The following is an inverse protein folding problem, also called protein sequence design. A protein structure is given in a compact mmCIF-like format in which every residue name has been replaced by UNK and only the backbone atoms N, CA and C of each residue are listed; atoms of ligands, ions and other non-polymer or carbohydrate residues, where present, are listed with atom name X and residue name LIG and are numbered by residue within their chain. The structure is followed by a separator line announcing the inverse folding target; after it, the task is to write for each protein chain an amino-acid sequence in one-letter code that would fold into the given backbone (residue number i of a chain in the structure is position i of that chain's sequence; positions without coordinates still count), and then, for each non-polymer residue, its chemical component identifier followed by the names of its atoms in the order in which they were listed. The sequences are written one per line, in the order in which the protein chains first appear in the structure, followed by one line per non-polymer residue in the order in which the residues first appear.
data_IF_456252829132
#
_entry.id   IF_456252829132
#
_cell.length_a   1.000
_cell.length_b   1.000
_cell.length_c   1.000
_cell.angle_alpha   90.00
_cell.angle_beta   90.00
_cell.angle_gamma   90.00
#
_symmetry.space_group_name_H-M   'P 1'
#
loop_
_entity.id
_entity.type
_entity.pdbx_description
1 polymer ?
#
# COMPACT_ATOMS: atom_id res chain seq x y z
N UNK A 1 -3.44 88.31 -41.28
CA UNK A 1 -4.14 87.70 -40.46
C UNK A 1 -3.92 86.34 -40.11
N UNK A 2 -3.15 85.91 -39.62
CA UNK A 2 -2.88 84.59 -39.93
C UNK A 2 -3.09 83.22 -38.17
N UNK A 3 -4.09 82.92 -38.42
CA UNK A 3 -4.52 81.98 -37.32
C UNK A 3 -3.74 80.54 -37.39
N UNK A 4 -2.62 80.49 -36.55
CA UNK A 4 -1.80 79.11 -36.66
C UNK A 4 -2.66 77.80 -35.35
N UNK A 5 -3.07 77.23 -36.60
CA UNK A 5 -3.65 75.82 -35.56
C UNK A 5 -2.73 75.00 -34.65
N UNK A 6 -3.00 74.66 -33.58
CA UNK A 6 -1.53 73.78 -32.48
C UNK A 6 -3.01 72.70 -32.79
N UNK A 7 -2.08 71.30 -33.50
CA UNK A 7 -2.40 69.87 -33.35
C UNK A 7 -1.58 69.65 -32.32
N UNK A 8 -2.33 68.86 -31.09
CA UNK A 8 -1.25 68.42 -30.10
C UNK A 8 -1.86 66.62 -30.63
N UNK A 9 -1.06 66.26 -30.78
CA UNK A 9 -1.29 64.39 -30.85
C UNK A 9 -0.91 63.65 -29.47
N UNK A 10 -1.98 63.37 -29.16
CA UNK A 10 -1.75 62.54 -27.70
C UNK A 10 -1.18 60.78 -28.29
N UNK A 11 -0.04 61.08 -28.11
CA UNK A 11 0.64 59.56 -28.20
C UNK A 11 -0.10 58.58 -27.01
N UNK A 12 -0.89 57.76 -27.25
CA UNK A 12 -1.41 56.57 -26.13
C UNK A 12 -0.46 55.28 -26.26
N UNK A 13 -0.02 55.94 -25.00
CA UNK A 13 1.09 53.88 -24.44
C UNK A 13 0.14 53.38 -24.08
N UNK A 14 -0.11 52.35 -24.84
CA UNK A 14 -1.05 50.97 -24.99
C UNK A 14 0.60 50.30 -24.12
N UNK A 15 0.19 50.34 -23.22
CA UNK A 15 1.18 48.89 -22.01
C UNK A 15 0.56 47.37 -22.36
N UNK A 16 0.97 46.99 -23.25
CA UNK A 16 0.90 45.22 -23.59
C UNK A 16 1.29 44.73 -21.83
N UNK A 17 0.46 44.38 -21.25
CA UNK A 17 1.41 43.57 -20.33
C UNK A 17 0.92 42.08 -20.83
N UNK A 18 1.86 41.40 -21.16
CA UNK A 18 2.25 40.17 -21.76
C UNK A 18 2.26 39.65 -20.85
N UNK A 19 0.97 39.14 -20.17
CA UNK A 19 1.15 37.81 -18.93
C UNK A 19 1.98 36.74 -19.33
N UNK A 20 3.28 36.62 -18.69
CA UNK A 20 3.70 35.18 -18.87
C UNK A 20 2.28 34.42 -17.98
N UNK A 21 2.36 33.51 -18.66
CA UNK A 21 1.32 32.39 -18.27
C UNK A 21 2.64 31.53 -17.70
N UNK A 22 2.94 31.52 -16.17
CA UNK A 22 3.80 30.60 -15.55
C UNK A 22 2.98 29.23 -15.53
N UNK A 23 3.49 28.30 -16.81
CA UNK A 23 3.05 27.10 -16.32
C UNK A 23 3.90 26.25 -15.33
N UNK A 24 2.41 26.41 -14.24
CA UNK A 24 2.75 25.65 -12.62
C UNK A 24 3.06 24.44 -13.13
N UNK A 25 4.38 24.31 -12.75
CA UNK A 25 5.33 22.83 -12.75
C UNK A 25 4.50 22.34 -11.96
N UNK A 26 4.02 21.06 -12.21
CA UNK A 26 3.49 20.09 -11.10
C UNK A 26 4.71 19.48 -10.45
N UNK A 27 4.16 18.76 -9.34
CA UNK A 27 5.03 18.18 -8.13
C UNK A 27 4.20 16.78 -9.15
N UNK A 28 5.88 15.77 -9.46
CA UNK A 28 5.14 14.42 -10.10
C UNK A 28 5.62 13.15 -8.60
N UNK A 29 4.35 12.48 -8.45
CA UNK A 29 5.00 11.63 -7.98
C UNK A 29 4.58 10.46 -8.94
N UNK A 30 5.20 9.82 -8.62
CA UNK A 30 5.70 8.17 -9.43
C UNK A 30 5.16 7.19 -9.21
N UNK A 31 4.21 6.25 -9.37
CA UNK A 31 4.14 5.26 -9.54
C UNK A 31 3.73 3.55 -10.44
N UNK A 32 4.70 2.60 -9.78
CA UNK A 32 4.79 1.29 -10.70
C UNK A 32 3.72 0.63 -10.12
N UNK A 33 2.99 -0.23 -10.62
CA UNK A 33 2.49 -0.47 -9.79
C UNK A 33 1.14 -1.74 -11.04
N UNK A 34 0.72 -3.10 -10.72
CA UNK A 34 -0.50 -3.88 -11.55
C UNK A 34 -1.57 -2.76 -11.75
N UNK A 35 -2.05 -2.28 -12.92
CA UNK A 35 -3.29 -1.68 -13.24
C UNK A 35 -4.01 -2.38 -14.18
N UNK A 36 -3.36 -3.42 -14.52
CA UNK A 36 -3.81 -4.82 -15.34
C UNK A 36 -3.37 -6.30 -14.70
N UNK A 37 -4.06 -7.36 -15.02
CA UNK A 37 -3.66 -8.73 -14.65
C UNK A 37 -4.90 -8.68 -13.66
N UNK A 38 -3.99 -9.60 -12.48
CA UNK A 38 -4.41 -10.61 -11.16
C UNK A 38 -4.93 -9.17 -9.91
N UNK A 39 -3.92 -8.15 -10.00
CA UNK A 39 -3.75 -7.49 -8.80
C UNK A 39 -4.08 -6.13 -9.46
N UNK A 40 -4.79 -5.99 -10.74
CA UNK A 40 -5.31 -4.70 -10.92
C UNK A 40 -6.10 -4.06 -10.07
N UNK A 41 -7.40 -4.82 -9.43
CA UNK A 41 -8.01 -3.82 -8.69
C UNK A 41 -7.54 -3.41 -7.35
N UNK A 42 -6.64 -3.85 -7.12
CA UNK A 42 -5.61 -3.03 -5.92
C UNK A 42 -4.61 -1.98 -6.27
N UNK A 43 -4.05 -1.95 -7.38
CA UNK A 43 -3.15 -1.38 -7.96
C UNK A 43 -3.73 0.25 -8.04
N UNK A 44 -4.94 -0.36 -9.03
CA UNK A 44 -5.98 1.22 -9.19
C UNK A 44 -6.83 1.88 -7.83
N UNK A 45 -7.17 0.66 -7.43
CA UNK A 45 -7.67 1.80 -5.74
C UNK A 45 -6.66 2.28 -5.03
N UNK A 46 -5.28 1.93 -4.71
CA UNK A 46 -4.26 2.40 -4.18
C UNK A 46 -3.98 3.80 -5.32
N UNK A 47 -3.95 3.66 -6.35
CA UNK A 47 -4.04 5.00 -6.80
C UNK A 47 -5.05 6.02 -6.94
N UNK A 48 -6.24 5.66 -6.95
CA UNK A 48 -7.57 6.14 -6.67
C UNK A 48 -7.72 6.94 -5.42
N UNK A 49 -6.95 6.16 -4.28
CA UNK A 49 -6.65 6.63 -2.95
C UNK A 49 -5.72 7.66 -2.95
N UNK A 50 -4.63 8.00 -3.62
CA UNK A 50 -3.75 8.99 -3.95
C UNK A 50 -4.36 10.16 -4.20
N UNK A 51 -4.99 9.76 -5.64
CA UNK A 51 -5.32 10.64 -6.27
C UNK A 51 -6.50 11.41 -5.44
N UNK A 52 -7.65 10.96 -4.79
CA UNK A 52 -8.34 11.72 -3.86
C UNK A 52 -8.30 12.59 -3.14
N UNK A 53 -6.92 12.05 -2.40
CA UNK A 53 -6.03 13.37 -1.97
C UNK A 53 -5.20 14.31 -2.56
N UNK A 54 -4.92 14.08 -3.57
CA UNK A 54 -4.14 14.91 -4.43
C UNK A 54 -4.89 16.58 -4.92
N UNK A 55 -6.17 16.07 -4.92
CA UNK A 55 -6.87 16.73 -5.66
C UNK A 55 -7.35 17.68 -4.40
N UNK A 56 -8.27 17.34 -3.41
CA UNK A 56 -8.43 18.17 -2.62
C UNK A 56 -7.37 19.15 -2.33
N UNK A 57 -5.90 18.57 -2.56
CA UNK A 57 -5.25 19.57 -1.85
C UNK A 57 -4.64 20.69 -3.08
N UNK A 58 -4.77 19.94 -4.53
CA UNK A 58 -4.79 20.90 -5.96
C UNK A 58 -5.70 21.52 -5.56
N UNK A 59 -6.66 21.77 -5.19
CA UNK A 59 -8.39 22.12 -5.55
C UNK A 59 -8.47 23.57 -3.88
N UNK A 60 -7.38 23.12 -2.73
CA UNK A 60 -6.62 24.55 -1.64
C UNK A 60 -5.59 24.71 -2.46
N UNK A 61 -4.78 25.03 -3.45
CA UNK A 61 -3.81 26.25 -3.89
C UNK A 61 -2.35 24.72 -4.22
N UNK A 62 -2.39 23.75 -4.02
CA UNK A 62 -1.29 22.59 -4.35
C UNK A 62 -0.49 22.50 -2.90
N UNK A 63 0.76 22.44 -3.17
CA UNK A 63 1.92 22.04 -2.33
C UNK A 63 2.87 23.38 -2.98
N UNK A 64 3.01 24.64 -2.19
CA UNK A 64 3.93 25.86 -2.17
C UNK A 64 3.63 26.18 -4.00
N UNK A 65 2.32 26.45 -4.04
CA UNK A 65 1.55 27.06 -4.88
C UNK A 65 1.94 26.15 -6.37
N UNK A 66 1.98 24.75 -6.42
CA UNK A 66 2.15 24.06 -7.06
C UNK A 66 1.04 22.98 -7.28
N UNK A 67 0.62 22.38 -8.91
CA UNK A 67 -0.33 20.92 -8.33
C UNK A 67 0.47 19.49 -7.70
N UNK A 68 -0.12 18.61 -7.56
CA UNK A 68 0.65 17.51 -7.19
C UNK A 68 -0.28 16.51 -8.45
N UNK A 69 0.63 15.90 -8.71
CA UNK A 69 0.17 14.99 -10.26
C UNK A 69 0.92 13.66 -9.84
N UNK A 70 -0.18 12.24 -10.00
CA UNK A 70 0.59 10.93 -9.97
C UNK A 70 0.58 10.76 -11.82
N UNK A 71 2.00 10.48 -11.95
CA UNK A 71 2.23 9.23 -13.35
C UNK A 71 2.15 7.96 -12.72
N UNK A 72 1.52 7.36 -13.64
CA UNK A 72 1.14 5.94 -13.45
C UNK A 72 1.99 5.18 -14.61
N UNK A 73 2.76 3.88 -14.27
CA UNK A 73 2.75 3.41 -15.12
C UNK A 73 2.64 1.72 -14.49
N UNK A 74 1.83 0.74 -15.51
CA UNK A 74 1.49 -0.87 -15.62
C UNK A 74 2.76 -1.70 -15.47
N UNK A 75 2.84 -2.79 -14.78
CA UNK A 75 3.76 -3.68 -14.55
C UNK A 75 3.19 -5.13 -14.57
N UNK A 76 1.99 -4.85 -14.77
CA UNK A 76 1.42 -5.89 -14.69
C UNK A 76 1.51 -7.25 -13.58
N UNK A 77 2.25 -6.52 -12.51
CA UNK A 77 2.39 -7.13 -11.19
C UNK A 77 4.27 -8.49 -11.91
N UNK A 78 4.41 -7.82 -12.88
CA UNK A 78 5.91 -8.72 -13.26
C UNK A 78 6.79 -7.81 -12.78
N UNK A 79 8.39 -8.56 -12.10
CA UNK A 79 9.40 -7.95 -11.71
C UNK A 79 10.20 -7.13 -12.45
N UNK A 80 10.59 -7.82 -13.51
CA UNK A 80 10.98 -7.09 -15.00
C UNK A 80 10.36 -5.73 -15.29
N UNK A 81 9.25 -5.99 -15.43
CA UNK A 81 8.13 -4.82 -16.12
C UNK A 81 8.15 -3.44 -15.02
N UNK A 82 8.48 -3.88 -13.32
CA UNK A 82 8.73 -2.96 -12.32
C UNK A 82 9.70 -2.17 -12.45
N UNK A 83 11.12 -3.29 -12.45
CA UNK A 83 12.37 -2.42 -12.85
C UNK A 83 12.01 -1.09 -14.44
N UNK A 84 11.64 -1.73 -15.91
CA UNK A 84 11.56 -1.28 -16.78
C UNK A 84 10.91 0.04 -16.52
N UNK A 85 9.59 -0.27 -16.03
CA UNK A 85 8.67 0.86 -15.93
C UNK A 85 9.36 1.93 -14.95
N UNK A 86 9.99 1.53 -14.15
CA UNK A 86 10.38 2.43 -12.72
C UNK A 86 12.23 3.53 -14.05
N UNK A 87 12.48 2.56 -14.15
CA UNK A 87 13.87 3.54 -14.84
C UNK A 87 13.32 4.23 -16.21
N UNK A 88 11.89 3.89 -16.84
CA UNK A 88 11.09 5.12 -17.66
C UNK A 88 10.24 6.10 -16.93
N UNK A 89 9.76 6.08 -15.52
CA UNK A 89 9.36 6.52 -15.13
C UNK A 89 10.37 7.85 -14.61
N UNK A 90 11.19 7.53 -13.98
CA UNK A 90 12.65 7.80 -13.49
C UNK A 90 13.11 9.38 -14.99
N UNK A 91 13.12 8.48 -16.21
CA UNK A 91 13.98 9.38 -17.18
C UNK A 91 13.11 10.18 -17.68
N UNK A 92 11.39 9.92 -18.05
CA UNK A 92 10.55 10.69 -18.45
C UNK A 92 9.46 11.83 -17.58
N UNK A 93 9.20 11.18 -16.78
CA UNK A 93 8.40 12.10 -15.41
C UNK A 93 9.56 12.64 -14.49
N UNK A 94 10.41 12.47 -14.38
CA UNK A 94 11.61 13.28 -13.22
C UNK A 94 10.18 13.47 -11.69
N UNK A 95 9.94 12.49 -11.52
CA UNK A 95 9.23 12.40 -10.05
C UNK A 95 10.08 12.49 -8.72
N UNK A 96 9.54 13.50 -8.00
CA UNK A 96 10.19 13.91 -6.74
C UNK A 96 9.97 12.44 -5.51
N UNK A 97 9.19 11.88 -6.14
CA UNK A 97 8.84 10.86 -4.91
C UNK A 97 8.38 9.28 -5.70
N UNK A 98 8.35 8.51 -5.56
CA UNK A 98 7.86 7.14 -6.20
C UNK A 98 7.19 6.81 -5.16
N UNK A 99 5.97 6.30 -5.20
CA UNK A 99 4.79 6.20 -4.63
C UNK A 99 4.03 4.49 -4.93
N UNK A 100 3.68 3.67 -3.56
CA UNK A 100 2.26 2.37 -4.26
C UNK A 100 2.93 1.40 -4.80
N UNK A 101 3.99 1.32 -4.81
CA UNK A 101 4.56 -0.45 -5.62
C UNK A 101 4.29 -1.78 -4.26
N UNK A 102 4.13 -2.64 -5.60
CA UNK A 102 3.40 -3.66 -5.03
C UNK A 102 4.24 -4.88 -5.43
N UNK A 103 4.18 -6.02 -4.16
CA UNK A 103 4.74 -7.48 -4.16
C UNK A 103 6.42 -7.21 -3.99
N UNK A 104 6.87 -8.42 -2.88
CA UNK A 104 7.91 -9.01 -2.32
C UNK A 104 8.82 -8.97 -3.88
N UNK A 105 8.28 -10.16 -4.62
CA UNK A 105 9.70 -9.82 -6.17
C UNK A 105 9.37 -9.05 -6.73
N UNK A 106 8.93 -8.10 -6.60
CA UNK A 106 9.09 -6.74 -7.61
C UNK A 106 9.95 -5.72 -6.96
N UNK A 107 9.56 -5.71 -5.43
CA UNK A 107 10.51 -4.90 -4.86
C UNK A 107 12.24 -5.35 -4.83
N UNK A 108 11.94 -6.62 -4.59
CA UNK A 108 13.33 -7.40 -4.49
C UNK A 108 14.31 -7.05 -5.88
N UNK A 109 13.48 -7.44 -6.75
CA UNK A 109 13.51 -7.25 -8.30
C UNK A 109 14.21 -5.23 -8.60
N UNK A 110 13.92 -4.69 -8.11
CA UNK A 110 13.87 -3.16 -8.29
C UNK A 110 15.24 -2.87 -6.94
N UNK A 111 15.00 -3.24 -6.33
CA UNK A 111 16.43 -3.47 -5.20
C UNK A 111 18.11 -4.13 -6.31
N UNK A 112 17.61 -5.26 -6.32
CA UNK A 112 18.99 -5.87 -6.51
C UNK A 112 19.31 -5.13 -8.40
N UNK A 113 18.38 -4.41 -9.47
CA UNK A 113 18.34 -3.93 -10.30
C UNK A 113 18.99 -2.63 -10.52
N UNK A 114 19.35 -2.26 -8.92
CA UNK A 114 20.21 -1.11 -8.66
C UNK A 114 19.62 0.27 -9.22
N UNK A 115 18.24 0.21 -9.99
CA UNK A 115 17.32 1.04 -10.76
C UNK A 115 17.45 2.36 -9.52
N UNK A 116 17.65 2.51 -8.64
CA UNK A 116 17.34 4.09 -7.62
C UNK A 116 18.56 4.27 -7.08
N UNK A 117 19.35 3.38 -7.21
CA UNK A 117 20.85 3.99 -7.06
C UNK A 117 21.15 5.47 -7.67
N UNK A 118 21.79 6.25 -6.84
CA UNK A 118 22.31 7.51 -7.31
C UNK A 118 21.25 8.49 -7.58
N UNK A 119 20.11 8.06 -7.51
CA UNK A 119 18.58 9.10 -7.55
C UNK A 119 17.99 9.95 -6.64
N UNK A 120 18.68 9.52 -5.17
CA UNK A 120 18.12 9.76 -3.46
C UNK A 120 16.55 10.11 -3.88
N UNK A 121 15.92 9.30 -4.44
CA UNK A 121 14.06 9.10 -4.53
C UNK A 121 13.95 8.17 -3.69
N UNK A 122 12.91 8.73 -2.59
CA UNK A 122 12.32 8.19 -1.59
C UNK A 122 11.35 7.20 -2.45
N UNK A 123 10.69 5.94 -2.16
CA UNK A 123 9.94 4.98 -2.50
C UNK A 123 8.70 5.08 -0.76
N UNK A 124 7.79 5.56 -1.05
CA UNK A 124 6.64 5.94 -0.07
C UNK A 124 5.34 5.13 0.19
N UNK A 125 5.02 4.13 0.70
CA UNK A 125 4.03 3.18 0.73
C UNK A 125 4.09 2.34 -0.67
N UNK A 126 4.67 1.10 0.32
CA UNK A 126 4.87 -0.32 -0.33
C UNK A 126 3.79 -1.14 0.19
N UNK A 127 4.36 -2.34 -0.56
CA UNK A 127 3.53 -3.70 -0.18
C UNK A 127 4.49 -5.30 -0.04
N UNK A 128 5.50 -4.79 0.75
CA UNK A 128 6.28 -5.84 1.03
C UNK A 128 6.49 -6.11 2.61
N UNK A 129 6.38 -7.54 2.45
CA UNK A 129 7.42 -8.04 4.16
C UNK A 129 8.41 -8.50 3.82
N UNK A 130 9.62 -8.20 3.05
CA UNK A 130 10.89 -8.84 3.06
C UNK A 130 11.52 -8.01 3.73
N UNK A 131 12.24 -8.51 4.56
CA UNK A 131 13.63 -8.26 5.58
C UNK A 131 14.23 -7.13 4.82
N UNK A 132 15.07 -7.45 3.44
CA UNK A 132 15.48 -6.26 2.47
C UNK A 132 15.01 -5.38 2.19
N UNK A 133 13.87 -5.60 1.68
CA UNK A 133 13.01 -4.04 1.04
C UNK A 133 13.09 -3.20 2.24
N UNK A 134 12.41 -3.58 3.40
CA UNK A 134 12.44 -2.93 4.73
C UNK A 134 13.91 -2.17 5.08
N UNK A 135 15.01 -2.87 5.36
CA UNK A 135 16.34 -2.56 5.48
C UNK A 135 16.92 -1.10 4.68
N UNK A 136 15.84 -1.08 3.26
CA UNK A 136 16.55 -0.31 2.29
C UNK A 136 16.40 1.40 2.93
N UNK A 137 17.04 2.29 2.69
CA UNK A 137 17.38 3.43 3.09
C UNK A 137 16.44 4.55 2.70
N UNK A 138 15.93 4.31 1.33
CA UNK A 138 15.23 4.93 0.26
C UNK A 138 13.51 4.58 0.91
N UNK A 139 13.25 3.35 1.13
CA UNK A 139 11.89 2.69 1.25
C UNK A 139 11.18 3.17 2.88
N UNK A 140 10.19 3.96 2.96
CA UNK A 140 9.43 4.10 3.62
C UNK A 140 8.32 3.47 3.32
N UNK A 141 7.78 2.59 4.55
CA UNK A 141 6.40 2.17 4.61
C UNK A 141 5.55 2.85 6.09
N UNK A 142 4.14 2.91 4.91
CA UNK A 142 3.31 3.77 6.22
C UNK A 142 2.27 2.92 6.58
N UNK A 143 2.50 1.42 6.77
CA UNK A 143 1.89 0.47 7.51
C UNK A 143 2.87 -0.46 8.22
N UNK A 144 1.98 -0.91 9.06
CA UNK A 144 2.41 -1.91 10.24
C UNK A 144 3.20 -3.14 9.29
N UNK A 145 3.97 -3.66 9.62
CA UNK A 145 5.17 -4.87 9.72
C UNK A 145 4.72 -6.18 9.81
N UNK A 146 4.94 -6.93 9.14
CA UNK A 146 4.81 -8.54 9.78
C UNK A 146 4.39 -8.95 11.50
N UNK A 147 5.63 -8.04 11.59
CA UNK A 147 5.65 -8.63 13.41
C UNK A 147 4.65 -8.02 13.85
N UNK A 148 4.33 -7.00 14.01
CA UNK A 148 3.00 -5.81 14.45
C UNK A 148 1.76 -6.93 13.99
N UNK A 149 1.51 -7.54 12.67
CA UNK A 149 0.57 -8.38 12.23
C UNK A 149 0.58 -9.54 12.77
N UNK A 150 2.05 -9.93 12.93
CA UNK A 150 1.60 -11.60 13.32
C UNK A 150 1.20 -11.54 15.57
N UNK A 151 1.86 -10.56 16.01
CA UNK A 151 1.06 -10.37 17.29
C UNK A 151 -0.24 -10.20 17.39
N UNK A 152 -0.65 -9.02 16.64
CA UNK A 152 -2.09 -8.88 16.13
C UNK A 152 -2.98 -10.28 16.70
N UNK A 153 -2.40 -11.33 15.00
CA UNK A 153 -3.22 -12.39 15.29
C UNK A 153 -3.04 -12.80 16.59
N UNK A 154 -1.85 -13.41 17.01
CA UNK A 154 -1.32 -14.14 17.85
C UNK A 154 -2.49 -14.05 19.56
N UNK A 155 -2.47 -12.95 19.36
CA UNK A 155 -3.14 -11.94 20.65
C UNK A 155 -4.48 -12.36 20.43
N UNK A 156 -4.78 -12.47 19.27
CA UNK A 156 -6.56 -12.91 18.85
C UNK A 156 -6.49 -14.30 19.07
N UNK A 157 -5.94 -15.21 18.55
CA UNK A 157 -5.41 -16.50 18.79
C UNK A 157 -5.67 -16.97 20.09
N UNK A 158 -4.85 -16.33 21.14
CA UNK A 158 -4.93 -16.93 22.85
C UNK A 158 -6.46 -16.62 22.94
N UNK A 159 -6.94 -15.14 22.50
CA UNK A 159 -8.67 -14.72 23.27
C UNK A 159 -9.53 -15.96 23.21
N UNK A 160 -9.70 -16.69 21.80
CA UNK A 160 -10.41 -17.80 21.51
C UNK A 160 -9.63 -19.01 21.80
N UNK A 161 -9.00 -19.29 22.66
CA UNK A 161 -8.07 -20.25 22.81
C UNK A 161 -7.58 -21.07 21.84
N UNK A 162 -7.17 -20.51 20.61
CA UNK A 162 -5.82 -21.90 19.61
C UNK A 162 -4.74 -21.88 19.88
N UNK A 163 -4.19 -23.17 20.18
CA UNK A 163 -3.06 -23.57 20.45
C UNK A 163 -2.08 -24.19 19.61
N UNK A 164 -2.90 -24.46 18.84
CA UNK A 164 -1.99 -25.69 16.95
C UNK A 164 -2.50 -24.92 15.63
N UNK A 165 -1.24 -23.62 15.48
CA UNK A 165 -1.02 -23.28 14.18
C UNK A 165 -0.38 -23.91 13.40
N UNK A 166 -0.70 -23.46 12.03
CA UNK A 166 0.05 -24.19 10.88
C UNK A 166 0.93 -22.54 10.09
N UNK A 167 1.99 -22.75 9.54
CA UNK A 167 2.01 -21.49 8.81
C UNK A 167 2.49 -21.93 7.10
N UNK A 168 1.43 -21.37 6.51
CA UNK A 168 1.47 -21.44 5.23
C UNK A 168 1.84 -20.12 4.68
N UNK A 169 3.07 -20.16 3.60
CA UNK A 169 3.82 -18.75 2.96
C UNK A 169 4.22 -19.14 1.80
N UNK A 170 4.05 -18.02 0.56
CA UNK A 170 4.98 -17.47 -0.77
C UNK A 170 6.18 -18.11 -0.65
N UNK A 171 6.82 -18.40 -1.55
CA UNK A 171 8.12 -18.98 -1.60
C UNK A 171 8.82 -17.66 -1.46
N UNK A 172 9.75 -17.94 -0.54
CA UNK A 172 10.18 -16.32 -0.31
C UNK A 172 11.67 -16.90 0.26
N UNK A 173 13.12 -15.92 -0.11
CA UNK A 173 14.20 -16.29 0.56
C UNK A 173 14.40 -16.43 1.63
N UNK A 174 13.85 -15.50 2.81
CA UNK A 174 13.63 -15.26 3.99
C UNK A 174 12.56 -16.54 4.86
N UNK A 175 12.28 -16.98 4.12
CA UNK A 175 11.60 -18.64 4.94
C UNK A 175 11.99 -18.75 5.91
N UNK A 176 13.52 -19.04 7.01
CA UNK A 176 14.05 -19.45 7.79
C UNK A 176 13.41 -18.70 8.70
N UNK A 177 13.80 -16.88 8.65
CA UNK A 177 13.66 -15.78 9.42
C UNK A 177 12.16 -15.49 9.69
N UNK A 178 11.18 -15.88 8.47
CA UNK A 178 10.24 -15.87 8.96
C UNK A 178 9.23 -16.74 9.43
N UNK A 179 10.12 -18.15 9.60
CA UNK A 179 9.00 -19.23 10.40
C UNK A 179 9.88 -19.28 12.05
N UNK A 180 10.98 -18.38 11.98
CA UNK A 180 11.80 -18.14 13.51
C UNK A 180 10.54 -17.20 13.76
N UNK A 181 10.43 -15.87 13.31
CA UNK A 181 9.61 -14.91 13.88
C UNK A 181 8.25 -15.40 14.40
N UNK A 182 7.47 -15.90 13.43
CA UNK A 182 6.16 -16.34 14.04
C UNK A 182 6.23 -17.67 15.00
N UNK A 183 6.92 -18.36 14.76
CA UNK A 183 7.66 -18.99 16.07
C UNK A 183 7.64 -18.64 17.49
N UNK A 184 8.60 -17.49 17.36
CA UNK A 184 9.06 -16.45 18.65
C UNK A 184 7.89 -15.80 18.60
N UNK A 185 6.52 -15.25 17.62
CA UNK A 185 6.00 -14.35 18.10
C UNK A 185 4.46 -15.33 18.90
N UNK A 186 3.89 -16.36 18.35
CA UNK A 186 2.94 -16.69 18.83
C UNK A 186 3.13 -17.94 20.06
N UNK A 187 4.31 -18.01 20.42
CA UNK A 187 4.93 -19.22 21.86
C UNK A 187 4.54 -17.96 23.35
N UNK A 188 4.22 -16.40 23.02
CA UNK A 188 3.23 -16.28 24.36
C UNK A 188 2.14 -16.22 24.69
N UNK A 189 1.51 -16.98 23.36
CA UNK A 189 0.15 -17.11 23.17
C UNK A 189 -0.20 -18.60 23.63
N UNK A 190 0.78 -18.81 24.15
CA UNK A 190 0.92 -20.63 24.19
C UNK A 190 0.55 -21.57 23.18
N UNK A 191 0.34 -20.94 22.02
CA UNK A 191 -0.10 -21.34 20.21
C UNK A 191 1.33 -22.17 20.15
N UNK A 192 1.35 -23.02 19.72
CA UNK A 192 2.70 -24.05 18.92
C UNK A 192 2.68 -24.21 17.18
N UNK A 193 3.56 -23.83 16.74
CA UNK A 193 3.72 -24.14 15.30
C UNK A 193 3.78 -25.84 15.08
N UNK A 194 2.78 -26.19 14.45
CA UNK A 194 2.62 -27.95 14.25
C UNK A 194 2.60 -28.49 12.99
N UNK A 195 2.64 -27.49 11.92
CA UNK A 195 3.08 -27.83 10.78
C UNK A 195 3.78 -26.28 9.83
N UNK A 196 4.34 -26.75 8.47
CA UNK A 196 4.63 -25.46 7.64
C UNK A 196 4.42 -26.30 6.30
N UNK A 197 4.06 -25.18 5.86
CA UNK A 197 4.23 -25.56 4.31
C UNK A 197 4.40 -24.25 3.40
N UNK A 198 5.05 -24.35 2.10
CA UNK A 198 5.59 -23.23 1.48
C UNK A 198 4.53 -22.94 -0.38
N UNK A 199 3.97 -22.13 -0.57
CA UNK A 199 3.47 -22.52 -2.22
C UNK A 199 3.92 -21.53 -2.80
N UNK A 200 4.68 -22.76 -4.22
CA UNK A 200 5.23 -22.43 -4.93
C UNK A 200 4.85 -21.96 -6.08
N UNK A 201 5.25 -21.41 -6.87
CA UNK A 201 4.73 -20.23 -8.22
C UNK A 201 3.91 -20.84 -9.07
N UNK A 202 3.95 -22.16 -8.81
CA UNK A 202 2.46 -23.02 -9.77
C UNK A 202 2.72 -24.65 -9.02
N UNK A 203 1.18 -24.54 -8.96
CA UNK A 203 0.82 -25.54 -8.52
C UNK A 203 1.18 -26.20 -6.89
N UNK A 204 1.55 -25.07 -6.41
CA UNK A 204 2.00 -24.95 -4.66
C UNK A 204 0.80 -25.12 -4.04
N UNK A 205 -0.25 -24.78 -4.11
CA UNK A 205 -1.68 -25.18 -3.25
C UNK A 205 -1.80 -26.12 -2.83
N UNK A 206 -2.36 -26.97 -3.39
CA UNK A 206 -2.43 -29.28 -3.63
C UNK A 206 -1.37 -29.68 -2.53
N UNK A 207 0.01 -29.14 -3.06
CA UNK A 207 1.30 -29.87 -2.12
C UNK A 207 0.88 -29.21 -0.69
N UNK A 208 1.11 -28.03 -0.31
CA UNK A 208 1.20 -27.52 0.85
C UNK A 208 -0.46 -27.99 1.56
N UNK A 209 -1.47 -28.22 0.79
CA UNK A 209 -2.85 -28.99 1.60
C UNK A 209 -2.62 -30.37 2.11
N UNK A 210 -1.69 -31.44 1.67
CA UNK A 210 -1.06 -32.21 1.46
C UNK A 210 -0.10 -32.20 2.54
N UNK A 211 0.82 -30.82 2.54
CA UNK A 211 2.03 -31.41 3.73
C UNK A 211 1.00 -31.08 5.38
N UNK A 212 -0.16 -30.15 5.04
CA UNK A 212 -1.00 -29.72 6.49
C UNK A 212 -1.84 -31.16 6.82
N UNK A 213 -2.33 -31.52 5.66
CA UNK A 213 -3.31 -33.05 6.13
C UNK A 213 -2.00 -34.23 6.77
N UNK A 214 -0.58 -34.12 6.21
CA UNK A 214 0.06 -35.22 6.30
C UNK A 214 0.27 -34.70 7.68
N UNK A 215 0.34 -33.86 8.73
CA UNK A 215 1.05 -33.47 10.02
C UNK A 215 0.65 -34.07 11.02
N UNK A 216 1.44 -34.34 11.44
CA UNK A 216 1.20 -35.64 12.90
C UNK A 216 -0.18 -34.88 13.99
N UNK A 217 -0.50 -33.65 13.91
CA UNK A 217 -0.86 -32.91 14.99
C UNK A 217 -1.87 -31.89 14.22
N UNK A 218 -3.34 -32.09 13.72
CA UNK A 218 -4.02 -31.25 12.68
C UNK A 218 -4.51 -29.81 13.48
N UNK A 219 -3.70 -28.76 12.95
CA UNK A 219 -4.01 -27.26 13.29
C UNK A 219 -5.27 -27.01 13.29
N UNK A 220 -5.41 -25.72 14.45
CA UNK A 220 -6.85 -25.28 14.44
C UNK A 220 -6.83 -23.89 13.56
N UNK A 221 -5.91 -23.32 13.52
CA UNK A 221 -6.05 -22.60 12.65
C UNK A 221 -4.41 -22.18 11.52
N UNK A 222 -4.08 -22.07 10.47
CA UNK A 222 -3.29 -21.26 9.68
C UNK A 222 -3.16 -20.02 9.68
N UNK A 223 -2.08 -19.52 9.73
CA UNK A 223 -1.76 -18.48 9.51
C UNK A 223 -0.86 -18.32 8.22
N UNK A 224 -1.73 -17.67 7.19
CA UNK A 224 -0.72 -17.52 5.37
C UNK A 224 -0.24 -16.02 5.59
N UNK A 225 0.89 -16.07 4.87
CA UNK A 225 1.88 -14.94 4.68
C UNK A 225 2.00 -15.22 2.99
N UNK A 226 0.95 -14.60 2.45
CA UNK A 226 0.89 -14.79 0.93
C UNK A 226 -0.17 -13.52 0.52
N UNK A 227 0.30 -13.08 -0.80
CA UNK A 227 -0.34 -12.77 -1.77
C UNK A 227 -1.95 -13.09 -2.08
N UNK A 228 -2.61 -11.81 -2.51
CA UNK A 228 -4.13 -12.37 -2.48
C UNK A 228 -4.47 -13.32 -3.63
N UNK A 229 -3.87 -13.59 -4.64
CA UNK A 229 -3.88 -14.89 -5.89
C UNK A 229 -3.63 -15.85 -4.82
N UNK A 230 -2.11 -15.90 -4.04
CA UNK A 230 -2.04 -17.13 -3.72
C UNK A 230 -2.88 -17.99 -2.78
N UNK A 231 -3.01 -16.94 -1.72
CA UNK A 231 -4.12 -17.13 -0.57
C UNK A 231 -5.80 -17.81 -0.98
N UNK A 232 -6.12 -16.92 -2.34
CA UNK A 232 -7.39 -17.68 -3.29
C UNK A 232 -7.56 -18.75 -3.36
N UNK A 233 -6.17 -19.30 -4.12
CA UNK A 233 -5.65 -20.44 -4.58
C UNK A 233 -4.94 -21.73 -3.42
N UNK A 234 -5.18 -20.93 -2.14
CA UNK A 234 -4.55 -22.06 -1.47
C UNK A 234 -5.98 -22.56 -0.35
N UNK A 235 -7.03 -21.39 -0.39
CA UNK A 235 -8.07 -21.67 0.62
C UNK A 235 -8.83 -22.09 -0.32
N UNK A 236 -9.15 -21.89 -1.25
CA UNK A 236 -10.19 -22.79 -2.35
C UNK A 236 -9.25 -24.17 -2.41
N UNK A 237 -8.50 -25.10 -2.53
CA UNK A 237 -7.71 -26.15 -2.49
C UNK A 237 -8.21 -26.48 -0.98
N UNK A 238 -7.67 -26.18 -0.01
CA UNK A 238 -7.81 -26.76 0.76
C UNK A 238 -8.74 -26.43 1.65
N UNK A 239 -9.96 -25.68 1.16
CA UNK A 239 -11.64 -25.73 1.63
C UNK A 239 -11.92 -27.46 0.64
N UNK A 240 -11.53 -26.99 -0.48
CA UNK A 240 -12.18 -28.32 -1.24
C UNK A 240 -11.79 -29.69 -1.01
N UNK A 241 -10.75 -30.12 -0.01
CA UNK A 241 -10.10 -30.92 0.63
C UNK A 241 -10.54 -31.60 1.85
N UNK A 242 -11.75 -30.42 2.28
CA UNK A 242 -12.76 -30.56 3.71
C UNK A 242 -11.84 -29.76 4.66
N UNK A 243 -10.69 -29.23 4.63
CA UNK A 243 -9.99 -28.50 5.74
C UNK A 243 -11.27 -27.64 5.91
N UNK A 244 -11.07 -27.20 7.45
CA UNK A 244 -11.77 -26.96 8.36
C UNK A 244 -11.40 -25.69 9.27
N UNK A 245 -9.68 -25.36 9.49
CA UNK A 245 -9.12 -24.84 10.59
C UNK A 245 -9.50 -23.35 9.99
N UNK A 246 -9.22 -22.48 11.10
CA UNK A 246 -9.49 -20.84 10.85
C UNK A 246 -8.01 -20.68 10.07
N UNK A 247 -8.25 -19.71 8.86
CA UNK A 247 -7.36 -19.19 8.29
C UNK A 247 -7.74 -17.91 8.53
N UNK A 248 -6.00 -17.42 8.88
CA UNK A 248 -5.70 -16.16 9.28
C UNK A 248 -4.57 -15.60 8.46
N UNK A 249 -4.80 -14.69 7.07
CA UNK A 249 -3.98 -14.49 6.09
C UNK A 249 -3.62 -12.76 6.87
N UNK A 250 -2.62 -12.33 6.56
CA UNK A 250 -1.42 -10.87 6.85
C UNK A 250 -1.81 -10.10 5.36
N UNK A 251 -1.89 -8.63 5.64
CA UNK A 251 -2.37 -7.65 4.89
C UNK A 251 -1.60 -7.23 3.20
N UNK A 252 -0.89 -8.79 3.13
CA UNK A 252 -0.53 -8.96 1.56
C UNK A 252 -1.47 -9.81 0.72
N UNK A 253 -2.15 -10.07 1.49
CA UNK A 253 -4.32 -10.48 0.90
C UNK A 253 -4.73 -9.43 1.16
N UNK A 254 -5.88 -9.21 -0.16
CA UNK A 254 -6.83 -7.99 -0.06
C UNK A 254 -8.01 -8.63 -0.11
N UNK A 255 -9.06 -8.04 0.99
CA UNK A 255 -10.20 -8.49 1.25
C UNK A 255 -11.53 -8.91 0.24
N UNK A 256 -10.90 -7.94 -0.59
CA UNK A 256 -11.76 -7.40 -1.14
C UNK A 256 -12.04 -8.10 -2.92
N UNK A 257 -10.55 -8.48 -2.93
CA UNK A 257 -10.27 -9.83 -4.20
C UNK A 257 -10.64 -11.13 -4.12
N UNK A 258 -10.12 -11.12 -2.57
CA UNK A 258 -10.89 -12.71 -2.19
C UNK A 258 -12.17 -12.61 -2.26
N UNK A 259 -13.28 -11.80 -1.95
CA UNK A 259 -14.41 -11.78 -2.14
C UNK A 259 -14.86 -12.06 -3.72
N UNK A 260 -14.44 -11.44 -4.46
CA UNK A 260 -14.29 -11.82 -5.91
C UNK A 260 -14.47 -13.05 -6.31
N UNK A 261 -13.48 -13.48 -5.66
CA UNK A 261 -12.75 -14.42 -6.60
C UNK A 261 -12.91 -16.29 -5.86
N UNK A 262 -13.17 -16.31 -4.51
CA UNK A 262 -13.67 -17.14 -3.55
C UNK A 262 -14.87 -17.54 -3.17
N UNK A 263 -15.77 -18.57 -3.79
CA UNK A 263 -17.39 -18.79 -3.20
C UNK A 263 -17.26 -18.20 -1.57
N UNK A 264 -18.56 -17.83 -1.50
CA UNK A 264 -18.75 -17.12 -0.07
C UNK A 264 -18.70 -18.27 1.40
N UNK A 265 -18.57 -19.69 1.19
CA UNK A 265 -18.71 -21.09 2.25
C UNK A 265 -17.26 -21.22 2.63
N UNK A 266 -16.39 -20.73 1.44
CA UNK A 266 -14.75 -20.50 1.04
C UNK A 266 -14.09 -19.72 2.14
N UNK A 267 -14.79 -18.22 2.13
CA UNK A 267 -14.59 -17.29 3.10
C UNK A 267 -14.58 -17.45 4.65
N UNK A 268 -15.75 -18.34 5.23
CA UNK A 268 -16.16 -18.81 6.22
C UNK A 268 -14.74 -18.92 7.11
N UNK A 269 -14.85 -18.14 8.26
CA UNK A 269 -13.73 -18.66 9.61
C UNK A 269 -12.18 -17.82 8.32
N UNK A 270 -11.93 -17.19 7.35
CA UNK A 270 -11.05 -16.40 7.04
C UNK A 270 -11.13 -15.35 7.87
N UNK A 271 -9.80 -14.53 8.30
CA UNK A 271 -9.63 -13.44 8.73
C UNK A 271 -8.03 -12.64 8.36
N UNK A 272 -8.51 -11.83 7.92
CA UNK A 272 -7.37 -10.65 7.31
C UNK A 272 -6.52 -9.51 8.53
N UNK A 273 -5.66 -9.64 8.22
CA UNK A 273 -4.94 -8.04 9.06
C UNK A 273 -5.01 -7.10 8.02
N UNK A 274 -5.25 -5.84 8.73
CA UNK A 274 -5.68 -4.57 8.60
C UNK A 274 -4.49 -3.77 8.55
N UNK A 275 -4.28 -3.30 7.79
CA UNK A 275 -3.02 -2.09 8.36
C UNK A 275 -3.65 -0.85 8.60
N UNK A 276 -4.21 -0.41 8.10
CA UNK A 276 -5.45 0.81 8.17
C UNK A 276 -7.07 0.58 8.19
N UNK A 277 -7.30 1.95 8.97
CA UNK A 277 -8.41 1.77 9.46
C UNK A 277 -9.53 1.31 8.13
N UNK A 278 -10.83 0.99 8.52
CA UNK A 278 -11.59 0.48 8.16
C UNK A 278 -11.92 1.70 6.86
N UNK A 279 -11.92 1.63 5.14
CA UNK A 279 -12.15 2.60 4.49
C UNK A 279 -14.31 2.17 4.77
N UNK A 280 -14.78 1.52 5.54
CA UNK A 280 -16.32 1.43 5.59
C UNK A 280 -16.71 2.45 7.15
N UNK A 281 -16.11 2.56 7.73
CA UNK A 281 -16.33 3.14 9.27
C UNK A 281 -16.07 4.07 9.50
N UNK A 282 -16.84 5.01 10.28
CA UNK A 282 -16.65 6.70 10.30
C UNK A 282 -15.94 6.66 11.97
N UNK A 283 -14.65 6.16 12.10
CA UNK A 283 -14.23 5.68 13.46
C UNK A 283 -12.91 7.10 13.98
N UNK A 284 -12.77 7.81 13.13
CA UNK A 284 -11.81 8.85 13.40
C UNK A 284 -12.11 9.81 12.16
N UNK A 285 -10.95 11.03 12.74
CA UNK A 285 -10.62 12.37 11.69
C UNK A 285 -10.05 11.71 9.72
N UNK A 286 -9.43 10.55 10.15
CA UNK A 286 -8.90 10.37 9.06
C UNK A 286 -10.06 9.58 8.49
N UNK A 287 -10.75 8.34 8.80
CA UNK A 287 -11.97 7.93 7.73
C UNK A 287 -13.07 8.98 7.73
N UNK A 288 -12.96 9.69 8.47
CA UNK A 288 -14.00 11.11 7.64
C UNK A 288 -13.52 11.79 6.71
N UNK A 289 -12.21 12.16 6.87
CA UNK A 289 -11.60 13.08 5.21
C UNK A 289 -11.47 11.98 4.39
N UNK A 290 -11.62 10.85 4.71
CA UNK A 290 -11.40 9.53 3.36
C UNK A 290 -13.11 9.60 2.60
N UNK A 291 -13.95 9.28 3.98
CA UNK A 291 -15.68 9.03 3.33
C UNK A 291 -15.86 10.73 2.63
N UNK A 292 -15.37 11.63 3.04
CA UNK A 292 -15.65 13.02 2.42
C UNK A 292 -15.22 13.19 0.76
N UNK A 293 -14.03 12.57 0.97
CA UNK A 293 -13.31 12.53 -0.19
C UNK A 293 -13.80 12.21 -1.37
N UNK A 294 -14.47 10.87 -0.84
CA UNK A 294 -15.22 9.80 -1.67
C UNK A 294 -16.21 10.02 -2.23
N UNK A 295 -17.35 10.68 -1.42
CA UNK A 295 -18.77 11.37 -1.66
C UNK A 295 -18.17 12.14 -2.46
N UNK A 296 -17.03 13.38 -2.22
CA UNK A 296 -17.00 14.73 -3.36
C UNK A 296 -16.71 14.42 -4.89
N UNK A 297 -15.82 12.58 -4.79
CA UNK A 297 -15.53 12.46 -6.23
C UNK A 297 -16.53 11.41 -6.79
N UNK A 298 -17.61 11.16 -6.27
CA UNK A 298 -19.12 10.40 -6.45
C UNK A 298 -18.76 9.60 -7.87
N UNK A 299 -19.39 9.63 -8.64
CA UNK A 299 -19.39 8.98 -9.83
C UNK A 299 -17.95 9.01 -10.74
N UNK A 300 -16.84 9.73 -10.30
CA UNK A 300 -15.35 9.85 -11.29
C UNK A 300 -14.58 8.75 -9.92
N UNK A 301 -15.35 7.83 -9.50
CA UNK A 301 -14.66 6.63 -8.93
C UNK A 301 -14.37 5.26 -10.18
N UNK A 302 -13.16 5.47 -10.43
CA UNK A 302 -13.09 4.22 -11.50
C UNK A 302 -13.31 2.71 -11.06
N UNK A 303 -12.92 2.84 -9.24
CA UNK A 303 -12.67 1.07 -8.74
C UNK A 303 -13.88 1.30 -7.26
N UNK A 304 -14.54 0.53 -6.68
CA UNK A 304 -15.42 0.70 -5.71
C UNK A 304 -14.44 0.91 -4.47
N UNK A 305 -14.64 1.63 -3.61
CA UNK A 305 -14.08 1.80 -2.00
C UNK A 305 -13.09 0.61 -1.57
N UNK A 306 -12.47 0.58 -1.36
CA UNK A 306 -11.38 -0.80 -0.50
C UNK A 306 -10.61 -0.21 0.18
N UNK A 307 -9.71 -1.54 1.23
CA UNK A 307 -8.54 -1.30 2.31
C UNK A 307 -7.65 -0.27 1.49
N UNK A 308 -7.22 -1.01 0.14
CA UNK A 308 -6.23 -0.47 -1.22
C UNK A 308 -6.46 0.94 -1.23
N UNK A 309 -7.61 1.57 -1.39
CA UNK A 309 -8.13 2.82 -1.77
C UNK A 309 -7.74 3.72 -0.47
N UNK A 310 -8.21 3.28 0.36
CA UNK A 310 -7.76 4.22 1.83
C UNK A 310 -5.98 3.70 2.46
N UNK A 311 -5.49 2.84 1.71
CA UNK A 311 -3.76 2.81 1.65
C UNK A 311 -3.34 3.94 1.02
N UNK A 312 -3.62 3.96 0.11
CA UNK A 312 -3.42 4.80 -0.94
C UNK A 312 -3.78 6.42 -0.87
N UNK A 313 -4.56 6.74 -0.02
CA UNK A 313 -5.41 8.13 0.88
C UNK A 313 -4.05 8.73 1.58
N UNK A 314 -3.96 7.39 2.65
CA UNK A 314 -2.94 7.24 3.88
C UNK A 314 -1.16 7.72 3.09
N UNK A 315 -1.06 7.25 2.26
CA UNK A 315 0.10 7.46 0.94
C UNK A 315 0.57 9.01 0.87
N UNK A 316 -0.60 9.39 0.49
CA UNK A 316 -0.95 10.50 -0.01
C UNK A 316 -0.78 11.88 0.83
N UNK A 317 -1.54 11.59 2.24
CA UNK A 317 -1.32 12.47 3.03
C UNK A 317 0.02 12.64 3.85
N UNK A 318 0.87 11.39 3.50
CA UNK A 318 2.21 11.75 4.33
C UNK A 318 3.16 12.14 3.34
N UNK A 319 3.05 11.91 1.94
CA UNK A 319 3.69 12.44 0.67
C UNK A 319 3.77 13.65 0.45
N UNK A 320 2.32 14.41 1.15
CA UNK A 320 2.27 16.17 1.15
C UNK A 320 2.38 16.60 2.04
N UNK A 321 2.47 16.32 3.15
CA UNK A 321 3.53 16.61 4.36
C UNK A 321 5.03 16.47 4.29
N UNK A 322 5.55 15.22 3.44
CA UNK A 322 6.90 15.39 3.44
C UNK A 322 7.16 16.52 2.28
N UNK A 323 6.22 16.95 1.24
CA UNK A 323 6.70 17.89 0.52
C UNK A 323 6.48 19.57 1.14
N UNK A 324 5.79 19.40 2.00
CA UNK A 324 5.77 20.81 3.04
C UNK A 324 6.36 20.99 3.33
N UNK A 325 7.40 19.74 4.08
CA UNK A 325 8.43 20.51 4.84
C UNK A 325 9.63 20.15 4.06
N UNK A 326 9.83 20.01 2.68
CA UNK A 326 10.48 19.88 1.64
C UNK A 326 10.93 21.75 1.25
N UNK A 327 11.75 22.04 1.13
CA UNK A 327 12.29 23.57 0.39
C UNK A 327 13.88 23.60 -0.06
N UNK A 328 13.56 23.35 -1.32
CA UNK A 328 12.81 23.20 -1.99
C UNK A 328 12.58 21.33 -2.48
N UNK A 329 11.64 21.53 -2.67
CA UNK A 329 10.81 19.94 -2.99
C UNK A 329 11.96 19.43 -3.97
N UNK A 330 12.77 18.53 -3.29
CA UNK A 330 13.67 17.46 -4.25
C UNK A 330 13.87 15.57 -3.42
N UNK A 331 14.28 14.91 -4.32
CA UNK A 331 14.22 13.70 -4.03
C UNK A 331 14.96 13.73 -2.36
N UNK A 332 16.17 14.39 -2.84
CA UNK A 332 17.09 14.46 -1.57
C UNK A 332 16.36 14.99 -0.29
N UNK A 333 15.45 16.31 -0.60
CA UNK A 333 15.00 16.95 0.93
C UNK A 333 13.87 16.24 0.79
N UNK A 334 13.05 15.69 0.11
CA UNK A 334 11.74 14.44 0.40
C UNK A 334 12.09 13.46 1.56
N UNK A 335 13.69 12.96 1.41
CA UNK A 335 13.77 11.67 2.03
C UNK A 335 14.10 12.23 3.51
N UNK A 336 14.76 13.36 3.53
CA UNK A 336 15.07 14.19 4.58
C UNK A 336 13.85 14.53 5.52
N UNK A 337 12.86 14.93 4.58
CA UNK A 337 11.68 15.32 5.68
C UNK A 337 10.65 14.20 5.89
N UNK A 338 10.86 13.25 5.30
CA UNK A 338 10.33 11.64 5.47
C UNK A 338 10.64 11.23 7.13
N UNK A 339 12.37 11.04 7.01
CA UNK A 339 12.73 10.93 8.11
C UNK A 339 12.48 11.85 9.49
N UNK A 340 12.34 12.88 9.00
CA UNK A 340 11.88 13.70 10.20
C UNK A 340 10.18 13.52 10.68
N UNK A 341 9.72 12.67 9.94
CA UNK A 341 8.25 12.44 10.50
C UNK A 341 8.32 11.38 11.38
N UNK A 342 8.30 11.64 12.93
CA UNK A 342 8.36 10.59 13.94
C UNK A 342 6.99 11.04 14.62
N UNK A 343 6.19 9.98 14.90
CA UNK A 343 4.94 9.76 15.48
C UNK A 343 3.96 11.26 15.05
N UNK A 344 4.08 11.00 13.64
CA UNK A 344 3.34 11.77 12.82
C UNK A 344 1.74 11.28 12.72
N UNK A 345 0.68 12.17 13.19
CA UNK A 345 -0.36 12.11 13.15
C UNK A 345 -1.59 12.51 12.16
N UNK A 346 -2.06 11.46 11.46
CA UNK A 346 -2.41 11.58 10.23
C UNK A 346 -4.35 11.49 10.62
N UNK A 347 -4.96 11.80 11.61
CA UNK A 347 -6.04 12.04 12.26
C UNK A 347 -6.62 10.29 13.04
N UNK A 348 -5.60 10.34 13.88
CA UNK A 348 -5.75 9.17 14.47
C UNK A 348 -5.06 8.12 13.64
N UNK A 349 -4.32 7.87 12.97
CA UNK A 349 -3.50 7.43 12.52
C UNK A 349 -2.08 7.68 12.53
N UNK A 350 -1.11 6.92 13.14
CA UNK A 350 0.41 7.54 12.93
C UNK A 350 1.13 6.89 12.32
N UNK A 351 2.30 7.55 12.02
CA UNK A 351 3.21 6.80 11.19
C UNK A 351 4.43 7.47 11.56
N UNK A 352 5.76 6.52 11.85
CA UNK A 352 7.07 6.82 12.19
C UNK A 352 8.14 6.35 11.48
N UNK A 353 9.07 7.29 11.06
CA UNK A 353 10.04 6.80 9.48
C UNK A 353 11.35 6.76 10.44
N UNK A 354 11.29 6.83 12.15
CA UNK A 354 12.84 6.97 12.21
C UNK A 354 13.42 5.08 12.31
N UNK A 355 14.57 5.51 11.96
CA UNK A 355 15.39 4.19 11.45
C UNK A 355 15.07 2.91 12.74
N UNK A 356 15.42 1.80 11.86
CA UNK A 356 14.24 0.57 12.90
C UNK A 356 13.18 0.85 13.54
N UNK A 357 12.19 1.65 12.60
CA UNK A 357 10.63 1.52 12.93
C UNK A 357 9.94 1.24 11.70
N UNK A 358 8.94 0.44 11.75
CA UNK A 358 8.34 0.45 10.78
C UNK A 358 7.16 1.83 10.93
N UNK A 359 6.73 1.94 9.69
CA UNK A 359 5.96 3.34 9.84
C UNK A 359 4.65 3.32 10.39
N UNK A 360 4.12 2.02 10.55
CA UNK A 360 2.75 1.94 11.46
C UNK A 360 2.31 1.26 12.29
N UNK A 361 1.67 1.40 13.67
CA UNK A 361 1.87 0.14 14.57
C UNK A 361 0.09 -0.57 14.31
N UNK A 362 -0.50 0.54 13.52
CA UNK A 362 -1.92 0.07 13.16
C UNK A 362 -2.25 -1.03 12.93
N UNK A 363 -3.15 -2.41 13.71
CA UNK A 363 -3.56 -3.76 13.00
C UNK A 363 -4.49 -4.09 13.60
N UNK A 364 -5.51 -4.13 12.90
CA UNK A 364 -6.53 -4.82 13.16
C UNK A 364 -7.20 -6.12 12.42
N UNK A 365 -8.38 -6.79 12.78
CA UNK A 365 -8.79 -8.12 11.85
C UNK A 365 -10.05 -8.10 11.36
N UNK A 366 -9.95 -7.97 9.94
CA UNK A 366 -11.75 -8.51 9.25
C UNK A 366 -11.85 -9.37 9.22
N UNK A 367 -12.79 -10.37 9.61
CA UNK A 367 -13.18 -11.35 10.35
C UNK A 367 -14.31 -11.69 8.98
N UNK A 368 -14.37 -12.75 8.25
CA UNK A 368 -15.73 -13.00 7.53
C UNK A 368 -16.08 -14.28 8.32
N UNK A 369 -17.52 -13.76 8.60
CA UNK A 369 -18.61 -15.10 9.66
C UNK A 369 -19.07 -15.43 8.11
N UNK A 370 -19.94 -16.49 9.10
CA UNK A 370 -20.22 -17.54 8.16
C UNK A 370 -21.62 -17.44 7.41
N UNK A 371 -22.03 -16.16 6.94
CA UNK A 371 -22.90 -15.31 6.56
C UNK A 371 -22.33 -15.03 5.03
N UNK A 372 -21.04 -14.54 5.29
CA UNK A 372 -20.06 -14.10 3.73
C UNK A 372 -19.78 -12.42 4.53
N UNK A 373 -20.54 -12.21 5.67
CA UNK A 373 -19.92 -10.53 5.93
C UNK A 373 -19.34 -10.38 6.62
N UNK A 374 -18.39 -9.16 6.83
CA UNK A 374 -16.87 -8.77 6.82
C UNK A 374 -16.94 -8.08 8.36
N UNK A 375 -16.59 -8.53 9.76
CA UNK A 375 -16.74 -7.72 10.81
C UNK A 375 -15.59 -7.60 10.99
N UNK A 376 -15.78 -6.02 11.89
CA UNK A 376 -13.81 -5.78 12.66
C UNK A 376 -14.51 -5.25 14.15
#
# INVERSE_FOLDING_TARGET
MNRKHWVLARAGLVAMCAGAVLVAQAWTVGQVAPMSGAEASQGRAYAQGMRLYFDQVNKAGGVQGQPVELAVLDDVGHPEETVTKTRKLLSESKPVVLAGYFGNRNLLALLESKALDGSQIPLVGYQSTDTRVLASPQMFSTRAGLVEQIAKISTHLATVGITRLALVFEERPDAQELTALVTKAVNPSGAKLVASAMLKSRGGSDKAVQELQAAKTSPQAILLVASSPATAAFVEAYRMEGGTAQVYATAEADIEQLAKRLPVEYMSGLSIAQVVPSPYKVSGKLNKEFRDATIAAGKSLDVPVSFAMMEGFVNAKVIVEAMRRSQPVTPEKMSAALRGLESYDLGGYWVNFKPGQVGSKYVDLSIVNAAGRVTQ
#
